data_IF_037737161487
#
_entry.id   IF_037737161487
#
_cell.length_a   1.000
_cell.length_b   1.000
_cell.length_c   1.000
_cell.angle_alpha   90.00
_cell.angle_beta   90.00
_cell.angle_gamma   90.00
#
_symmetry.space_group_name_H-M   'P 1'
#
loop_
_entity.id
_entity.type
_entity.pdbx_description
1 polymer ?
#
# COMPACT_ATOMS: atom_id res chain seq x y z
N UNK A 1 -9.99 13.22 -4.72
CA UNK A 1 -8.85 12.15 -5.92
C UNK A 1 -7.46 12.32 -6.19
N UNK A 2 -6.96 13.10 -5.60
CA UNK A 2 -5.71 13.70 -5.88
C UNK A 2 -4.78 13.39 -4.72
N UNK A 3 -5.79 13.76 -3.34
CA UNK A 3 -4.75 13.85 -2.31
C UNK A 3 -4.46 12.03 -1.70
N UNK A 4 -5.08 11.13 -2.39
CA UNK A 4 -4.29 9.94 -1.35
C UNK A 4 -3.03 9.61 -2.67
N UNK A 5 -3.37 10.11 -3.94
CA UNK A 5 -2.03 9.13 -4.92
C UNK A 5 -0.69 10.22 -4.61
N UNK A 6 -0.86 11.78 -4.02
CA UNK A 6 0.45 12.55 -4.16
C UNK A 6 0.86 12.17 -2.40
N UNK A 7 0.42 10.72 -1.79
CA UNK A 7 0.98 10.26 -0.71
C UNK A 7 1.87 8.96 -1.38
N UNK A 8 1.64 8.13 -2.25
CA UNK A 8 2.01 7.66 -2.82
C UNK A 8 3.51 7.69 -3.84
N UNK A 9 2.99 8.21 -4.50
CA UNK A 9 3.76 8.61 -5.52
C UNK A 9 3.88 9.87 -5.53
N UNK A 10 5.12 11.40 -5.81
CA UNK A 10 4.92 12.29 -6.09
C UNK A 10 5.73 12.45 -7.27
N UNK A 11 4.84 12.46 -7.73
CA UNK A 11 4.78 13.21 -9.52
C UNK A 11 6.01 13.95 -9.74
N UNK A 12 6.05 15.33 -9.00
CA UNK A 12 6.55 15.79 -9.19
C UNK A 12 8.12 15.85 -9.09
N UNK A 13 8.56 15.00 -7.83
CA UNK A 13 9.72 14.73 -7.64
C UNK A 13 10.49 13.39 -8.74
N UNK A 14 9.67 12.94 -9.00
CA UNK A 14 10.24 11.26 -10.16
C UNK A 14 11.63 12.17 -11.17
N UNK A 15 10.85 12.97 -11.79
CA UNK A 15 12.21 13.25 -12.88
C UNK A 15 13.55 13.65 -12.12
N UNK A 16 13.25 14.60 -10.94
CA UNK A 16 14.43 15.12 -10.00
C UNK A 16 15.31 13.50 -9.05
N UNK A 17 14.35 12.87 -8.76
CA UNK A 17 14.89 11.57 -8.05
C UNK A 17 15.69 10.52 -9.22
N UNK A 18 15.13 10.23 -10.70
CA UNK A 18 15.46 9.68 -11.48
C UNK A 18 16.90 10.08 -12.11
N UNK A 19 16.96 11.98 -12.23
CA UNK A 19 18.45 12.25 -12.24
C UNK A 19 19.15 12.06 -11.55
N UNK A 20 18.79 12.27 -10.16
CA UNK A 20 20.02 11.85 -9.02
C UNK A 20 20.36 10.53 -8.92
N UNK A 21 19.73 9.85 -9.57
CA UNK A 21 19.67 7.91 -9.56
C UNK A 21 20.90 7.79 -10.79
N UNK A 22 20.28 8.29 -11.94
CA UNK A 22 21.09 8.59 -12.94
C UNK A 22 22.70 8.86 -12.78
N UNK A 23 22.81 10.24 -11.79
CA UNK A 23 24.43 10.76 -11.41
C UNK A 23 24.80 9.93 -10.77
N UNK A 24 23.86 9.04 -10.28
CA UNK A 24 24.79 8.14 -8.58
C UNK A 24 24.79 9.51 -7.34
N UNK A 25 24.67 9.67 -7.05
CA UNK A 25 24.47 10.58 -6.09
C UNK A 25 23.63 10.44 -5.17
N UNK A 26 24.32 9.68 -3.94
CA UNK A 26 23.30 8.84 -3.42
C UNK A 26 22.66 10.04 -2.16
N UNK A 27 23.82 10.43 -1.87
CA UNK A 27 23.49 11.44 -0.85
C UNK A 27 22.45 12.42 -1.51
N UNK A 28 22.33 13.31 -2.43
CA UNK A 28 21.37 13.72 -3.39
C UNK A 28 19.92 13.19 -3.27
N UNK A 29 20.09 12.09 -3.49
CA UNK A 29 19.37 10.85 -3.25
C UNK A 29 18.10 10.90 -2.18
N UNK A 30 19.15 10.97 -1.28
CA UNK A 30 18.65 10.57 -0.10
C UNK A 30 17.83 11.76 0.71
N UNK A 31 18.60 12.91 0.23
CA UNK A 31 18.04 14.28 0.65
C UNK A 31 16.88 14.50 -0.33
N UNK A 32 16.25 14.33 -1.42
CA UNK A 32 15.60 14.30 -1.92
C UNK A 32 14.50 13.07 -1.57
N UNK A 33 14.31 12.23 -0.97
CA UNK A 33 13.72 11.16 -0.52
C UNK A 33 13.41 11.19 0.91
N UNK A 34 14.27 12.56 1.89
CA UNK A 34 13.18 13.35 2.92
C UNK A 34 12.73 14.32 2.96
N UNK A 35 13.01 14.96 1.70
CA UNK A 35 12.28 16.15 1.72
C UNK A 35 10.55 15.97 1.41
N UNK A 36 10.52 15.05 0.59
CA UNK A 36 8.98 13.90 0.51
C UNK A 36 8.97 12.82 0.75
N UNK A 37 8.36 13.21 2.00
CA UNK A 37 7.96 11.38 2.36
C UNK A 37 7.21 10.58 2.06
N UNK A 38 7.31 10.04 1.31
CA UNK A 38 6.00 9.11 0.67
C UNK A 38 6.56 8.28 0.29
N UNK A 39 5.08 7.03 0.13
CA UNK A 39 5.19 5.52 0.37
C UNK A 39 6.62 4.92 -0.55
N UNK A 40 6.61 5.54 -1.90
CA UNK A 40 7.84 5.56 -2.72
C UNK A 40 9.12 5.57 -2.32
N UNK A 41 9.16 7.07 -1.80
CA UNK A 41 10.47 7.34 -1.33
C UNK A 41 11.16 6.18 0.01
N UNK A 42 10.18 6.33 0.86
CA UNK A 42 10.38 5.47 2.06
C UNK A 42 10.60 3.97 1.66
N UNK A 43 10.02 3.66 0.44
CA UNK A 43 10.71 1.95 0.31
C UNK A 43 12.09 2.32 -0.33
N UNK A 44 12.02 3.09 -1.64
CA UNK A 44 13.46 3.39 -2.34
C UNK A 44 14.53 3.96 -1.24
N UNK A 45 14.66 4.49 -0.26
CA UNK A 45 15.36 4.85 0.55
C UNK A 45 15.79 3.23 1.35
N UNK A 46 15.07 2.70 1.70
CA UNK A 46 15.34 1.77 2.53
C UNK A 46 15.82 0.42 1.79
N UNK A 47 15.19 0.60 0.85
CA UNK A 47 16.12 -0.46 -0.16
C UNK A 47 17.42 -0.30 -0.60
N UNK A 48 18.24 1.19 -0.96
CA UNK A 48 18.96 1.77 -1.18
C UNK A 48 19.79 1.75 0.28
N UNK A 49 19.24 1.71 1.05
CA UNK A 49 20.22 2.00 2.48
C UNK A 49 20.97 0.37 2.69
N UNK A 50 20.09 -1.13 2.20
CA UNK A 50 20.40 -2.12 2.27
C UNK A 50 21.37 -2.76 1.50
N UNK A 51 21.36 -2.07 0.17
CA UNK A 51 22.73 -2.31 -0.35
C UNK A 51 23.81 -1.97 -0.31
N UNK A 52 25.04 -2.67 -0.15
CA UNK A 52 26.61 -2.05 0.08
C UNK A 52 26.53 -1.39 -1.62
N UNK A 53 27.72 -0.18 -1.46
CA UNK A 53 27.63 0.19 -3.09
C UNK A 53 28.86 -0.73 -3.25
N UNK A 54 29.30 -1.69 -2.85
CA UNK A 54 30.59 -2.52 -3.43
C UNK A 54 31.23 -3.35 -3.91
N UNK A 55 29.29 -3.91 -4.45
CA UNK A 55 29.09 -5.66 -5.76
C UNK A 55 27.96 -4.89 -6.13
N UNK A 56 28.66 -4.78 -7.31
CA UNK A 56 27.25 -3.96 -8.36
C UNK A 56 26.10 -5.47 -8.64
N UNK A 57 27.15 -6.39 -9.00
CA UNK A 57 26.91 -8.12 -9.85
C UNK A 57 25.55 -8.35 -9.20
N UNK A 58 25.46 -8.53 -7.85
CA UNK A 58 25.01 -8.83 -6.74
C UNK A 58 23.27 -8.59 -6.34
N UNK A 59 23.83 -6.74 -6.59
CA UNK A 59 22.69 -6.50 -6.01
C UNK A 59 21.42 -6.12 -6.46
N UNK A 60 21.18 -6.50 -7.64
CA UNK A 60 20.06 -5.53 -8.11
C UNK A 60 18.34 -6.79 -7.74
N UNK A 61 18.16 -7.98 -7.75
CA UNK A 61 17.76 -8.91 -7.01
C UNK A 61 17.92 -8.39 -5.75
N UNK A 62 18.38 -7.83 -4.74
CA UNK A 62 18.84 -8.04 -3.59
C UNK A 62 17.75 -6.55 -3.19
N UNK A 63 17.93 -5.46 -4.01
CA UNK A 63 17.30 -4.06 -4.04
C UNK A 63 16.00 -4.53 -4.19
N UNK A 64 15.99 -5.18 -5.67
CA UNK A 64 14.31 -5.36 -5.61
C UNK A 64 13.46 -6.06 -4.52
N UNK A 65 13.96 -6.85 -4.06
CA UNK A 65 13.56 -7.86 -2.61
C UNK A 65 13.14 -6.91 -1.77
N UNK A 66 14.23 -6.23 -1.43
CA UNK A 66 14.00 -5.26 -0.19
C UNK A 66 13.12 -4.20 -0.56
N UNK A 67 12.89 -3.72 -1.77
CA UNK A 67 12.05 -2.83 -2.27
C UNK A 67 10.54 -3.63 -1.77
N UNK A 68 10.49 -4.76 -2.64
CA UNK A 68 9.19 -5.19 -1.87
C UNK A 68 8.94 -5.65 -0.75
N UNK A 69 9.48 -5.99 0.24
CA UNK A 69 9.63 -6.37 1.44
C UNK A 69 9.43 -4.96 2.24
N UNK A 70 9.54 -3.82 1.54
CA UNK A 70 9.29 -2.60 2.01
C UNK A 70 7.77 -2.43 1.66
N UNK A 71 7.29 -2.43 0.70
CA UNK A 71 6.16 -1.97 0.01
C UNK A 71 4.78 -3.12 0.79
N UNK A 72 5.65 -4.24 1.40
CA UNK A 72 4.83 -5.26 1.65
C UNK A 72 4.10 -4.82 3.20
N UNK A 73 5.25 -4.41 4.19
CA UNK A 73 5.52 -3.64 5.05
C UNK A 73 4.45 -2.37 5.50
N UNK A 74 4.38 -1.26 4.57
CA UNK A 74 3.31 -0.22 4.39
C UNK A 74 2.05 -0.69 4.20
N UNK A 75 1.57 -1.57 3.01
CA UNK A 75 0.48 -2.05 2.76
C UNK A 75 -0.24 -2.55 3.95
N UNK A 76 0.40 -3.74 4.44
CA UNK A 76 0.08 -4.23 6.29
C UNK A 76 -0.41 -2.94 6.41
N UNK A 77 -0.25 -2.16 7.15
CA UNK A 77 -0.29 -1.27 8.07
C UNK A 77 -1.75 -0.42 7.42
N UNK A 78 -1.95 -0.34 6.02
CA UNK A 78 -3.17 0.33 5.39
C UNK A 78 -4.32 -0.78 5.01
N UNK A 79 -4.09 -2.09 4.58
CA UNK A 79 -4.93 -3.13 4.76
C UNK A 79 -5.66 -3.37 5.70
N UNK A 80 -5.23 -3.42 6.95
CA UNK A 80 -5.96 -3.22 7.96
C UNK A 80 -7.00 -2.39 8.38
N UNK A 81 -6.04 -1.05 8.70
CA UNK A 81 -7.27 -0.69 8.29
C UNK A 81 -8.96 -0.65 7.39
N UNK A 82 -8.28 -1.08 6.08
CA UNK A 82 -9.69 -1.19 5.33
C UNK A 82 -10.06 -2.60 5.92
N UNK A 83 -9.65 -4.04 6.43
CA UNK A 83 -10.35 -4.86 6.60
C UNK A 83 -10.99 -4.65 7.74
N UNK A 84 -11.06 -3.54 8.85
CA UNK A 84 -12.05 -3.77 10.19
C UNK A 84 -13.11 -2.66 9.14
N UNK A 85 -13.10 -2.12 8.02
CA UNK A 85 -14.68 -1.79 7.49
C UNK A 85 -15.06 -3.35 7.01
N UNK A 86 -14.27 -4.02 6.37
CA UNK A 86 -15.16 -5.35 5.72
C UNK A 86 -16.09 -6.10 6.82
N UNK A 87 -14.98 -6.38 8.41
CA UNK A 87 -15.83 -6.91 9.39
C UNK A 87 -16.98 -6.22 9.44
N UNK A 88 -17.14 -4.91 9.43
CA UNK A 88 -18.40 -4.23 9.99
C UNK A 88 -19.24 -4.47 8.99
N UNK A 89 -19.31 -4.67 7.66
CA UNK A 89 -19.88 -5.29 6.60
C UNK A 89 -20.05 -6.59 6.92
N UNK A 90 -19.33 -7.36 7.06
CA UNK A 90 -19.81 -8.91 7.27
C UNK A 90 -20.79 -8.95 8.28
N UNK A 91 -20.28 -8.15 9.30
CA UNK A 91 -21.37 -8.48 10.83
C UNK A 91 -22.61 -7.74 10.95
N UNK A 92 -22.84 -6.53 10.51
CA UNK A 92 -23.64 -5.61 10.28
C UNK A 92 -24.93 -6.49 10.09
N UNK A 93 -25.10 -7.02 8.97
CA UNK A 93 -26.33 -7.51 8.52
C UNK A 93 -26.48 -9.12 9.30
N UNK A 94 -25.56 -9.92 10.32
CA UNK A 94 -25.94 -11.03 10.70
C UNK A 94 -26.26 -10.27 12.37
N UNK A 95 -26.07 -9.39 12.59
CA UNK A 95 -26.61 -8.97 14.08
C UNK A 95 -27.92 -8.31 13.74
N UNK A 96 -27.91 -7.76 12.06
CA UNK A 96 -29.67 -7.17 11.97
C UNK A 96 -30.33 -9.14 12.01
N UNK A 97 -29.78 -9.40 11.22
CA UNK A 97 -30.36 -11.57 11.60
C UNK A 97 -30.60 -11.90 13.22
N UNK A 98 -29.72 -11.64 13.89
CA UNK A 98 -30.34 -12.09 15.36
C UNK A 98 -30.81 -11.57 15.99
N UNK A 99 -31.44 -9.89 15.50
CA UNK A 99 -32.59 -9.35 16.08
C UNK A 99 -33.69 -9.81 15.69
N UNK A 100 -34.12 -10.80 14.40
CA UNK A 100 -35.39 -11.28 13.72
C UNK A 100 -35.19 -12.17 14.60
N UNK A 101 -34.60 -13.27 15.05
CA UNK A 101 -33.95 -14.60 15.77
C UNK A 101 -35.05 -14.01 17.14
N UNK A 102 -34.13 -13.23 18.00
CA UNK A 102 -34.65 -12.90 19.07
C UNK A 102 -36.34 -12.27 19.15
N UNK A 103 -36.40 -11.35 18.22
CA UNK A 103 -37.96 -10.96 17.91
C UNK A 103 -38.63 -12.05 17.91
N UNK A 104 -39.08 -12.87 17.21
CA UNK A 104 -39.64 -14.43 16.88
C UNK A 104 -39.69 -14.96 18.35
N UNK A 105 -38.52 -15.12 18.73
CA UNK A 105 -38.71 -16.27 20.11
C UNK A 105 -39.27 -15.28 21.03
N UNK A 106 -39.37 -13.91 21.27
CA UNK A 106 -40.22 -13.28 21.78
C UNK A 106 -41.58 -13.01 21.34
N UNK A 107 -41.80 -13.04 20.61
CA UNK A 107 -43.01 -13.35 19.63
C UNK A 107 -44.00 -14.66 19.90
N UNK A 108 -43.01 -15.85 20.10
CA UNK A 108 -43.47 -16.99 20.41
C UNK A 108 -44.10 -17.15 22.15
N UNK A 109 -42.81 -16.85 22.94
CA UNK A 109 -43.38 -16.49 24.17
C UNK A 109 -44.64 -15.97 24.97
N UNK A 110 -44.66 -14.71 24.28
CA UNK A 110 -45.60 -13.91 24.62
C UNK A 110 -47.66 -15.00 23.94
N UNK A 111 -47.00 -15.19 22.99
CA UNK A 111 -48.69 -16.25 22.52
C UNK A 111 -48.28 -17.48 23.65
N UNK A 112 -47.65 -17.97 24.12
CA UNK A 112 -47.26 -19.38 25.11
C UNK A 112 -48.12 -18.67 26.44
N UNK A 113 -47.78 -17.14 26.46
CA UNK A 113 -48.65 -17.05 28.05
C UNK A 113 -49.85 -16.40 28.09
N UNK A 114 -49.82 -15.72 27.08
CA UNK A 114 -51.24 -14.67 27.00
C UNK A 114 -52.14 -15.43 26.29
N UNK A 115 -51.85 -16.56 25.23
CA UNK A 115 -52.64 -17.22 24.27
C UNK A 115 -52.87 -16.50 22.87
N UNK A 116 -53.61 -16.68 21.73
CA UNK A 116 -53.82 -16.22 20.92
C UNK A 116 -54.95 -14.96 20.86
N UNK A 117 -54.72 -14.75 22.46
CA UNK A 117 -55.70 -13.18 22.45
C UNK A 117 -55.65 -12.28 21.74
N UNK A 118 -54.19 -11.22 21.79
CA UNK A 118 -53.49 -10.17 21.30
C UNK A 118 -52.78 -10.25 20.06
N UNK A 119 -53.40 -10.06 18.79
CA UNK A 119 -52.31 -9.89 17.88
C UNK A 119 -51.80 -8.91 17.35
N UNK A 120 -52.36 -7.45 18.25
CA UNK A 120 -51.41 -6.52 18.62
C UNK A 120 -49.90 -6.77 18.82
N UNK A 121 -49.40 -7.14 19.87
CA UNK A 121 -48.72 -7.81 20.80
C UNK A 121 -47.76 -8.44 19.84
N UNK A 122 -48.00 -9.35 19.09
CA UNK A 122 -47.45 -10.43 18.51
C UNK A 122 -47.11 -9.43 16.76
N UNK A 123 -48.02 -8.35 16.61
CA UNK A 123 -47.81 -7.88 15.39
C UNK A 123 -46.53 -6.49 15.91
N UNK A 124 -46.47 -5.91 17.14
CA UNK A 124 -45.33 -5.77 17.60
C UNK A 124 -43.62 -6.43 17.59
N UNK A 125 -43.39 -6.71 17.89
CA UNK A 125 -42.58 -8.25 18.36
C UNK A 125 -41.97 -8.54 16.95
N UNK A 126 -43.02 -9.10 15.68
CA UNK A 126 -42.49 -8.97 14.55
C UNK A 126 -42.27 -7.64 13.78
N UNK A 127 -42.74 -6.49 13.96
CA UNK A 127 -42.20 -5.43 13.94
C UNK A 127 -40.99 -4.69 13.88
N UNK A 128 -40.71 -5.41 15.35
CA UNK A 128 -39.63 -4.71 15.67
C UNK A 128 -38.34 -5.64 15.57
N UNK A 129 -38.19 -7.02 15.44
CA UNK A 129 -37.54 -8.05 14.34
C UNK A 129 -37.23 -7.58 13.16
N UNK A 130 -38.61 -7.04 12.26
CA UNK A 130 -37.77 -6.45 10.95
C UNK A 130 -37.11 -5.42 10.80
N UNK A 131 -37.02 -4.23 11.89
CA UNK A 131 -36.36 -3.12 12.03
C UNK A 131 -34.93 -3.63 12.64
N UNK A 132 -34.99 -4.21 12.86
CA UNK A 132 -33.29 -4.49 13.29
C UNK A 132 -32.64 -5.54 12.36
N UNK A 133 -33.25 -5.97 11.68
CA UNK A 133 -32.49 -6.59 10.04
C UNK A 133 -32.53 -5.30 9.23
N UNK A 134 -33.20 -4.19 8.83
CA UNK A 134 -33.23 -3.65 8.02
C UNK A 134 -31.70 -2.15 8.17
N UNK A 135 -32.22 -2.41 9.83
CA UNK A 135 -30.91 -1.19 10.51
C UNK A 135 -29.28 -1.71 10.16
N UNK A 136 -29.77 -3.64 10.52
CA UNK A 136 -28.26 -4.17 10.35
C UNK A 136 -27.72 -4.14 8.52
N UNK A 137 -28.69 -3.85 7.81
CA UNK A 137 -28.13 -4.04 6.39
C UNK A 137 -27.90 -2.47 5.76
N UNK A 138 -28.65 -1.58 6.72
CA UNK A 138 -28.26 0.12 6.18
C UNK A 138 -27.08 0.42 6.41
N UNK A 139 -26.70 -0.32 7.38
CA UNK A 139 -25.17 -0.42 7.82
C UNK A 139 -24.07 -1.26 7.29
N UNK A 140 -24.25 -2.48 6.61
CA UNK A 140 -23.84 -3.65 6.17
C UNK A 140 -23.27 -2.71 4.51
N UNK A 141 -24.08 -2.55 4.18
CA UNK A 141 -24.33 -2.13 2.20
C UNK A 141 -23.41 -0.86 2.05
N UNK A 142 -23.38 -0.18 3.07
CA UNK A 142 -22.72 1.60 2.73
C UNK A 142 -21.36 0.73 3.31
N UNK A 143 -20.97 0.41 4.02
CA UNK A 143 -19.76 0.09 4.58
C UNK A 143 -19.34 -1.27 3.73
N UNK A 144 -19.80 -1.98 3.13
CA UNK A 144 -19.06 -2.90 2.13
C UNK A 144 -18.58 -2.33 0.83
N UNK A 145 -19.41 -0.93 0.34
CA UNK A 145 -19.29 -0.39 -1.23
C UNK A 145 -18.22 0.33 -0.51
N UNK A 146 -18.11 1.05 0.79
CA UNK A 146 -16.61 1.95 0.82
C UNK A 146 -15.29 0.71 1.15
N UNK A 147 -15.69 -0.38 1.42
CA UNK A 147 -14.38 -1.30 1.89
C UNK A 147 -13.78 -1.57 0.27
N UNK A 148 -14.89 -2.07 -0.64
CA UNK A 148 -14.21 -2.31 -1.87
C UNK A 148 -13.75 -1.17 -2.59
N UNK A 149 -14.34 0.38 -2.35
CA UNK A 149 -13.63 1.10 -3.09
C UNK A 149 -11.95 2.01 -2.75
N UNK A 150 -12.26 1.80 -1.04
CA UNK A 150 -10.71 1.79 -0.53
C UNK A 150 -9.84 0.73 -0.68
N UNK A 151 -10.27 -0.28 -0.92
CA UNK A 151 -9.29 -1.33 -1.09
C UNK A 151 -9.15 -1.44 -2.98
N UNK A 152 -9.88 -1.33 -3.81
CA UNK A 152 -9.38 -1.49 -5.17
C UNK A 152 -8.15 0.04 -5.05
N UNK A 153 -8.60 1.53 -4.24
CA UNK A 153 -7.68 2.49 -4.59
C UNK A 153 -6.45 2.03 -4.27
N UNK A 154 -6.32 1.02 -2.70
CA UNK A 154 -5.42 0.91 -1.97
C UNK A 154 -4.42 0.45 -3.47
N UNK A 155 -4.82 -1.12 -3.78
CA UNK A 155 -4.18 -1.88 -5.23
C UNK A 155 -3.83 -1.17 -5.92
N UNK A 156 -4.16 -0.52 -6.90
CA UNK A 156 -4.23 0.55 -7.84
C UNK A 156 -2.83 1.61 -7.41
N UNK A 157 -2.48 2.25 -6.18
CA UNK A 157 -2.05 2.81 -5.83
C UNK A 157 -0.29 1.92 -5.41
N UNK A 158 -0.34 1.19 -5.05
CA UNK A 158 0.62 -0.17 -4.60
C UNK A 158 1.17 -0.26 -5.86
N UNK A 159 0.60 -0.76 -7.15
CA UNK A 159 0.81 -1.70 -7.92
C UNK A 159 1.41 0.07 -8.68
N UNK A 160 1.59 0.98 -8.70
CA UNK A 160 1.79 1.98 -9.51
C UNK A 160 3.12 2.72 -8.61
N UNK A 161 3.06 2.22 -7.33
CA UNK A 161 4.40 2.40 -6.75
C UNK A 161 5.50 1.54 -6.93
N UNK A 162 4.84 -0.05 -7.03
CA UNK A 162 5.90 -1.22 -7.28
C UNK A 162 6.40 -0.87 -8.55
N UNK A 163 5.94 -0.15 -9.81
CA UNK A 163 6.05 0.03 -11.13
C UNK A 163 7.04 0.94 -11.44
N UNK A 164 6.96 2.41 -10.44
CA UNK A 164 7.98 3.14 -10.33
C UNK A 164 8.70 2.89 -9.83
N UNK A 165 8.97 2.61 -8.61
CA UNK A 165 10.32 2.26 -7.66
C UNK A 165 10.78 1.22 -8.64
N UNK A 166 10.31 -0.16 -9.57
CA UNK A 166 11.01 -0.80 -10.42
C UNK A 166 11.72 -0.01 -11.35
N UNK A 167 11.28 0.39 -12.10
CA UNK A 167 11.79 1.64 -13.37
C UNK A 167 13.01 2.62 -12.68
N UNK A 168 12.87 2.76 -11.23
CA UNK A 168 14.18 4.24 -10.46
C UNK A 168 15.18 2.97 -10.30
N UNK A 169 14.92 1.92 -9.94
CA UNK A 169 15.79 0.63 -9.60
C UNK A 169 16.86 0.02 -10.47
N UNK A 170 15.71 0.01 -12.17
CA UNK A 170 16.31 -0.41 -12.83
C UNK A 170 17.26 0.62 -13.92
N UNK A 171 17.03 2.21 -13.73
CA UNK A 171 17.82 2.66 -13.93
C UNK A 171 19.09 3.09 -13.17
N UNK A 172 19.10 2.64 -11.62
CA UNK A 172 20.06 2.77 -10.83
C UNK A 172 21.27 1.48 -11.01
N UNK A 173 20.65 0.48 -11.97
CA UNK A 173 21.55 -0.33 -11.73
C UNK A 173 21.88 -0.63 -13.36
N UNK A 174 21.40 -0.56 -14.25
CA UNK A 174 22.04 0.10 -15.68
C UNK A 174 23.01 0.68 -15.43
N UNK A 175 23.09 1.80 -14.79
CA UNK A 175 24.03 2.69 -14.98
C UNK A 175 25.44 2.73 -14.25
N UNK A 176 24.75 1.73 -13.03
CA UNK A 176 26.22 0.49 -12.50
C UNK A 176 26.75 -0.58 -13.26
N UNK A 177 26.04 -0.89 -14.14
CA UNK A 177 27.04 -1.84 -15.57
C UNK A 177 28.04 -0.80 -16.34
N UNK A 178 27.21 -0.13 -16.82
CA UNK A 178 27.92 0.71 -17.89
C UNK A 178 29.55 1.57 -17.09
N UNK A 179 29.45 1.86 -15.78
CA UNK A 179 30.61 2.64 -14.84
C UNK A 179 31.56 1.12 -14.51
N UNK A 180 31.31 0.20 -14.45
CA UNK A 180 32.07 -0.49 -14.00
C UNK A 180 32.83 -1.30 -15.93
N UNK A 181 32.15 -0.48 -16.67
CA UNK A 181 33.16 -1.55 -17.87
C UNK A 181 33.37 -0.40 -19.27
N UNK A 182 34.20 0.57 -18.37
CA UNK A 182 34.62 1.64 -18.47
C UNK A 182 36.17 1.91 -17.56
N UNK A 183 37.00 1.02 -17.97
CA UNK A 183 38.38 1.50 -17.54
C UNK A 183 38.77 2.43 -17.19
N UNK A 184 39.24 3.29 -16.44
CA UNK A 184 40.26 4.16 -16.46
C UNK A 184 41.56 4.09 -17.48
N UNK A 185 41.18 4.99 -18.49
CA UNK A 185 42.00 5.21 -19.86
C UNK A 185 42.72 6.98 -19.34
N UNK A 186 43.24 6.76 -18.05
CA UNK A 186 43.47 8.31 -17.88
C UNK A 186 45.08 8.16 -17.27
N UNK A 187 45.58 6.67 -17.73
CA UNK A 187 46.83 6.11 -16.69
C UNK A 187 48.18 6.15 -17.93
N UNK A 188 47.75 6.53 -19.01
CA UNK A 188 48.90 6.34 -20.05
C UNK A 188 48.82 7.49 -21.02
N UNK A 189 49.05 8.55 -20.36
CA UNK A 189 49.45 9.26 -20.65
C UNK A 189 50.90 10.66 -20.01
N UNK A 190 51.14 10.06 -19.05
CA UNK A 190 52.32 10.78 -18.44
C UNK A 190 53.45 10.17 -17.97
N UNK A 191 53.87 8.86 -19.33
CA UNK A 191 55.07 8.32 -19.25
C UNK A 191 55.90 8.13 -20.59
N UNK A 192 55.72 9.59 -21.20
CA UNK A 192 56.66 8.83 -22.47
C UNK A 192 56.63 10.51 -22.77
N UNK A 193 58.04 11.12 -22.20
CA UNK A 193 58.89 12.52 -22.33
C UNK A 193 60.05 12.34 -21.49
N UNK A 194 61.10 11.34 -22.30
CA UNK A 194 62.48 11.47 -21.76
C UNK A 194 62.88 12.05 -22.72
N UNK A 195 63.68 13.11 -22.87
CA UNK A 195 64.66 14.02 -23.65
C UNK A 195 65.61 13.10 -23.29
N UNK A 196 66.69 12.10 -24.82
CA UNK A 196 67.69 11.66 -24.65
C UNK A 196 68.39 13.38 -24.96
N UNK A 197 69.24 13.54 -23.74
CA UNK A 197 70.72 14.27 -24.20
C UNK A 197 71.97 13.50 -24.58
N UNK A 198 72.37 14.22 -26.05
CA UNK A 198 74.14 14.40 -25.97
C UNK A 198 74.21 13.31 -27.24
#
# INVERSE_FOLDING_TARGET
>A
KETVGRRFVPVASISSLSEALSKRDLPQVYNLCQAAPTVLTRCLSNALSKSRPAQADGNKEKIEASYMDSIEGEDGGISQWINYLNVVAAVAPMIGLLGTVSGMISAFQTIGQVGMGDPSALAEDIGEALITTATGLTIGIPAMIAYFVFRNRLNAEILRTVETGGDLIDTFVEQSTYADAQPDTQDTAEGAIEPAAE
#
